data_IF_542700666353
#
_entry.id   IF_542700666353
#
_cell.length_a   1.000
_cell.length_b   1.000
_cell.length_c   1.000
_cell.angle_alpha   90.00
_cell.angle_beta   90.00
_cell.angle_gamma   90.00
#
_symmetry.space_group_name_H-M   'P 1'
#
loop_
_entity.id
_entity.type
_entity.pdbx_description
1 polymer ?
#
# COMPACT_ATOMS: atom_id res chain seq x y z
N UNK A 1 -2.46 -5.57 9.05
CA UNK A 1 -1.58 -6.68 9.77
C UNK A 1 -2.66 -7.79 9.64
N UNK A 2 -3.36 -8.66 9.43
CA UNK A 2 -3.82 -9.27 8.73
C UNK A 2 -2.63 -10.40 7.98
N UNK A 3 -2.61 -9.53 6.67
CA UNK A 3 -1.94 -10.13 5.90
C UNK A 3 -1.02 -10.72 5.61
N UNK A 4 0.02 -10.16 6.89
CA UNK A 4 1.22 -10.50 7.27
C UNK A 4 1.10 -11.62 8.52
N UNK A 5 0.27 -11.91 9.52
CA UNK A 5 0.37 -12.09 10.79
C UNK A 5 -0.86 -13.06 10.85
N UNK A 6 -1.67 -13.36 9.57
CA UNK A 6 -3.00 -14.50 9.49
C UNK A 6 -4.18 -13.88 11.09
N UNK A 7 -3.84 -13.12 11.47
CA UNK A 7 -4.56 -12.26 12.77
C UNK A 7 -6.08 -11.93 12.04
N UNK A 8 -7.20 -12.11 12.43
CA UNK A 8 -8.10 -11.63 11.60
C UNK A 8 -8.77 -10.34 12.20
N UNK A 9 -8.33 -9.40 12.03
CA UNK A 9 -8.56 -7.64 12.65
C UNK A 9 -9.44 -7.58 13.15
N UNK A 10 -10.58 -8.13 12.52
CA UNK A 10 -12.18 -7.87 12.96
C UNK A 10 -12.05 -8.44 14.77
N UNK A 11 -11.56 -10.14 14.91
CA UNK A 11 -10.96 -10.14 16.37
C UNK A 11 -11.17 -9.20 17.46
N UNK A 12 -10.44 -7.68 16.91
CA UNK A 12 -10.01 -6.91 18.04
C UNK A 12 -11.12 -5.77 18.48
N UNK A 13 -12.07 -5.60 17.93
CA UNK A 13 -13.25 -5.02 17.96
C UNK A 13 -12.78 -3.89 17.91
N UNK A 14 -13.17 -2.71 18.55
CA UNK A 14 -12.84 -1.10 18.91
C UNK A 14 -11.24 -0.59 19.09
N UNK A 15 -10.35 -1.95 18.96
CA UNK A 15 -8.58 -2.17 19.15
C UNK A 15 -8.03 -2.00 17.62
N UNK A 16 -9.04 -2.24 16.75
CA UNK A 16 -8.51 -2.11 15.22
C UNK A 16 -7.64 -1.25 14.90
N UNK A 17 -8.04 -0.26 15.17
CA UNK A 17 -7.12 1.16 14.58
C UNK A 17 -5.73 1.11 15.15
N UNK A 18 -5.65 0.82 16.23
CA UNK A 18 -4.97 0.98 17.07
C UNK A 18 -3.55 -0.81 17.22
N UNK A 19 -4.02 -1.85 16.43
CA UNK A 19 -3.55 -3.29 16.19
C UNK A 19 -1.93 -2.96 16.13
N UNK A 20 -0.68 -2.05 14.91
CA UNK A 20 0.06 -2.07 15.20
C UNK A 20 0.72 -1.83 16.62
N UNK A 21 0.27 -0.60 17.04
CA UNK A 21 1.03 -0.82 18.41
C UNK A 21 1.11 -1.94 19.76
N UNK A 22 -0.52 -2.42 19.55
CA UNK A 22 -0.27 -3.44 20.49
C UNK A 22 0.10 -5.01 20.45
N UNK A 23 0.29 -4.83 18.72
CA UNK A 23 1.12 -6.52 18.54
C UNK A 23 2.70 -6.07 18.06
N UNK A 24 2.91 -4.69 17.82
CA UNK A 24 4.61 -4.69 18.01
C UNK A 24 5.51 -5.44 18.93
N UNK A 25 5.94 -6.31 18.50
CA UNK A 25 7.06 -6.95 19.46
C UNK A 25 6.21 -8.42 19.96
N UNK A 26 5.27 -9.00 19.20
CA UNK A 26 4.15 -10.01 20.02
C UNK A 26 4.39 -10.71 19.53
N UNK A 27 4.25 -10.19 17.70
CA UNK A 27 3.77 -11.80 16.88
C UNK A 27 5.39 -12.26 16.58
N UNK A 28 5.38 -13.74 16.63
CA UNK A 28 6.47 -14.30 16.84
C UNK A 28 6.46 -15.26 15.53
N UNK A 29 5.23 -15.45 15.05
CA UNK A 29 5.09 -16.10 13.29
C UNK A 29 4.85 -15.03 12.47
N UNK A 30 5.03 -14.71 10.84
CA UNK A 30 4.68 -13.83 10.13
C UNK A 30 4.85 -14.65 8.90
N UNK A 31 4.03 -14.11 7.77
CA UNK A 31 4.35 -14.21 6.05
C UNK A 31 5.66 -13.96 6.05
N UNK A 32 6.24 -12.34 6.76
CA UNK A 32 7.80 -11.74 6.59
C UNK A 32 8.47 -12.41 7.24
N UNK A 33 8.60 -12.81 7.91
CA UNK A 33 9.69 -14.20 9.07
C UNK A 33 9.41 -15.46 8.14
N UNK A 34 8.70 -16.24 7.54
CA UNK A 34 8.68 -16.96 7.10
C UNK A 34 9.16 -16.98 5.23
N UNK A 35 9.25 -16.07 5.14
CA UNK A 35 9.94 -15.36 3.90
C UNK A 35 11.72 -15.44 4.06
N UNK A 36 12.08 -14.93 5.21
CA UNK A 36 13.10 -14.67 5.80
C UNK A 36 13.69 -15.75 6.16
N UNK A 37 13.02 -17.14 6.94
CA UNK A 37 13.74 -18.32 6.71
C UNK A 37 14.14 -18.97 5.28
N UNK A 38 13.71 -18.44 4.58
CA UNK A 38 13.66 -19.18 3.16
C UNK A 38 14.41 -18.13 2.33
N UNK A 39 15.17 -17.71 2.97
CA UNK A 39 16.31 -16.63 2.44
C UNK A 39 15.97 -15.12 1.37
N UNK A 40 14.65 -14.76 1.43
CA UNK A 40 14.10 -13.64 1.85
C UNK A 40 14.91 -12.56 2.15
N UNK A 41 15.13 -11.02 1.52
CA UNK A 41 15.31 -10.33 2.07
C UNK A 41 14.37 -9.48 2.41
N UNK A 42 13.90 -8.34 2.70
CA UNK A 42 12.19 -7.86 3.14
C UNK A 42 12.53 -6.14 3.67
N UNK A 43 11.52 -5.77 2.67
CA UNK A 43 11.48 -4.34 2.37
C UNK A 43 10.43 -3.89 2.95
N UNK A 44 9.91 -2.33 3.22
CA UNK A 44 8.88 -1.67 3.17
C UNK A 44 9.14 -0.32 2.02
N UNK A 45 8.19 -0.07 1.49
CA UNK A 45 8.23 1.61 0.87
C UNK A 45 6.76 2.26 1.08
N UNK A 46 6.76 2.96 1.83
CA UNK A 46 6.19 3.60 2.70
C UNK A 46 5.37 5.04 2.76
N UNK A 47 4.21 5.52 2.77
CA UNK A 47 4.82 7.28 2.34
C UNK A 47 4.04 7.33 3.80
N UNK A 48 3.99 6.74 4.74
CA UNK A 48 4.33 6.57 6.22
C UNK A 48 5.32 6.95 6.50
N UNK A 49 5.73 7.74 7.60
CA UNK A 49 7.33 7.78 8.84
C UNK A 49 7.16 6.75 9.28
N UNK A 50 8.15 6.21 9.53
CA UNK A 50 8.52 5.06 10.56
C UNK A 50 7.62 5.14 11.63
N UNK A 51 8.05 5.52 12.44
CA UNK A 51 6.90 5.87 13.72
C UNK A 51 5.62 6.39 13.84
N UNK A 52 4.69 6.57 12.43
CA UNK A 52 3.73 7.00 12.56
C UNK A 52 2.50 5.81 13.06
N UNK A 53 1.48 5.99 13.75
CA UNK A 53 0.84 5.25 14.56
C UNK A 53 1.73 3.90 14.89
N UNK A 54 3.00 3.68 15.07
CA UNK A 54 3.60 2.50 15.73
C UNK A 54 4.10 1.40 14.53
N UNK A 55 3.44 1.99 12.86
CA UNK A 55 3.36 0.90 11.67
C UNK A 55 4.84 0.51 11.55
N UNK A 56 6.20 1.06 11.66
CA UNK A 56 6.85 1.08 11.16
C UNK A 56 7.90 -0.15 12.54
N UNK A 57 7.73 0.51 13.86
CA UNK A 57 8.35 -0.16 14.22
C UNK A 57 7.21 -2.10 14.12
N UNK A 58 6.06 -1.93 14.10
CA UNK A 58 5.70 -3.15 14.18
C UNK A 58 5.89 -3.39 12.41
N UNK A 59 5.98 -3.44 11.42
CA UNK A 59 6.42 -4.00 10.33
C UNK A 59 7.83 -4.91 10.04
N UNK A 60 8.40 -3.79 11.38
CA UNK A 60 9.80 -4.42 11.40
C UNK A 60 10.07 -5.72 12.79
N UNK A 61 9.36 -5.37 13.63
CA UNK A 61 8.82 -6.35 15.27
C UNK A 61 8.35 -8.02 13.97
N UNK A 62 7.76 -7.64 12.81
CA UNK A 62 7.25 -9.21 12.18
C UNK A 62 8.09 -9.44 11.06
N UNK A 63 9.46 -8.96 10.70
CA UNK A 63 10.25 -9.20 10.11
C UNK A 63 10.62 -8.44 9.05
N UNK A 64 10.30 -7.57 8.52
CA UNK A 64 10.94 -6.62 7.74
C UNK A 64 12.09 -5.69 8.22
N UNK A 65 13.05 -5.95 6.94
CA UNK A 65 14.59 -5.51 7.42
C UNK A 65 14.69 -4.29 7.48
N UNK A 66 14.60 -3.56 5.84
CA UNK A 66 14.21 -1.97 5.34
C UNK A 66 12.71 -1.44 5.52
N UNK A 67 12.96 0.06 6.34
CA UNK A 67 11.61 0.37 6.23
C UNK A 67 11.99 1.76 5.26
N UNK A 68 11.51 2.27 4.16
CA UNK A 68 11.53 3.34 3.48
C UNK A 68 10.41 4.48 3.12
N UNK A 69 10.37 5.12 4.24
CA UNK A 69 9.46 6.39 4.28
C UNK A 69 9.56 7.34 2.71
N UNK A 70 8.54 8.08 2.98
CA UNK A 70 8.64 9.03 2.08
C UNK A 70 9.57 9.88 1.72
N UNK A 71 10.61 10.25 3.16
CA UNK A 71 11.84 11.17 3.10
C UNK A 71 13.08 10.12 2.62
N UNK A 72 12.64 8.93 2.78
CA UNK A 72 14.19 8.08 2.64
C UNK A 72 13.84 7.55 1.20
N UNK A 73 13.17 7.32 0.29
CA UNK A 73 13.13 7.55 -1.46
C UNK A 73 12.92 8.97 -1.84
N UNK A 74 13.56 10.32 -0.86
CA UNK A 74 13.60 11.11 -1.53
C UNK A 74 12.15 12.01 -1.99
N UNK A 75 10.82 11.68 -1.64
CA UNK A 75 9.59 12.28 -1.97
C UNK A 75 9.33 13.83 -1.49
N UNK A 76 8.95 14.79 -2.20
CA UNK A 76 8.35 15.90 -1.47
C UNK A 76 7.74 15.91 -0.65
N UNK A 77 6.70 15.05 -0.43
CA UNK A 77 5.98 14.81 0.48
C UNK A 77 5.38 13.40 0.50
N UNK A 78 4.52 13.13 1.83
CA UNK A 78 4.01 11.75 1.53
C UNK A 78 2.82 11.81 0.91
N UNK A 79 2.15 13.01 0.45
CA UNK A 79 1.20 12.80 0.27
C UNK A 79 1.14 12.97 -1.83
N UNK A 80 2.13 12.37 -2.52
CA UNK A 80 2.71 12.09 -3.96
C UNK A 80 1.35 10.98 -4.36
N UNK A 81 1.62 10.71 -5.70
CA UNK A 81 1.08 9.95 -6.38
C UNK A 81 1.56 8.63 -6.54
N UNK A 82 0.73 7.71 -6.52
CA UNK A 82 1.42 6.21 -6.21
C UNK A 82 2.43 5.67 -7.43
N UNK A 83 2.34 6.48 -8.31
CA UNK A 83 3.64 6.08 -9.11
C UNK A 83 5.31 6.62 -8.45
N UNK A 84 5.11 7.37 -7.70
CA UNK A 84 6.04 8.05 -6.73
C UNK A 84 7.27 6.72 -5.81
N UNK A 85 6.52 6.07 -5.71
CA UNK A 85 6.42 5.12 -4.72
C UNK A 85 6.77 3.59 -5.28
N UNK A 86 6.02 3.38 -6.59
CA UNK A 86 6.41 2.75 -7.29
C UNK A 86 7.44 2.71 -8.52
N UNK A 87 7.76 3.93 -8.66
CA UNK A 87 9.72 4.05 -9.27
C UNK A 87 10.40 4.16 -8.26
N UNK A 88 10.13 4.43 -6.90
CA UNK A 88 11.34 4.15 -6.05
C UNK A 88 11.40 2.50 -5.84
N UNK A 89 10.52 1.61 -5.89
CA UNK A 89 10.24 0.34 -5.56
C UNK A 89 10.89 -0.30 -7.21
N UNK A 90 10.65 0.49 -7.98
CA UNK A 90 11.76 -0.21 -8.98
C UNK A 90 12.99 -0.05 -9.44
N UNK A 91 13.16 1.18 -8.45
CA UNK A 91 14.46 1.53 -8.49
C UNK A 91 15.40 0.63 -7.34
N UNK A 92 14.66 0.13 -6.47
CA UNK A 92 15.14 -0.51 -5.28
C UNK A 92 15.47 -1.91 -5.31
N UNK A 93 14.07 -2.64 -6.76
CA UNK A 93 14.32 -3.87 -7.36
C UNK A 93 15.43 -3.61 -7.72
N UNK A 94 16.00 -3.01 -8.74
CA UNK A 94 17.31 -3.13 -9.72
C UNK A 94 18.28 -2.98 -8.98
N UNK A 95 18.98 -2.19 -7.69
CA UNK A 95 20.16 -1.86 -7.35
C UNK A 95 20.03 -2.91 -5.90
N UNK A 96 18.61 -3.67 -5.60
CA UNK A 96 19.11 -5.07 -5.13
C UNK A 96 19.55 -6.04 -5.97
N UNK A 97 19.17 -6.26 -7.23
CA UNK A 97 19.64 -7.45 -7.83
C UNK A 97 20.82 -7.52 -8.28
N UNK A 98 20.84 -6.31 -8.42
CA UNK A 98 22.73 -5.39 -8.74
C UNK A 98 23.66 -6.03 -7.70
N UNK A 99 23.55 -5.90 -6.55
CA UNK A 99 24.19 -6.24 -5.64
C UNK A 99 23.79 -7.73 -4.75
N UNK A 100 22.45 -8.46 -4.68
CA UNK A 100 22.24 -9.20 -4.32
C UNK A 100 21.50 -10.14 -5.24
N UNK A 101 21.85 -11.99 -4.71
CA UNK A 101 21.76 -13.33 -5.64
C UNK A 101 20.50 -13.71 -4.41
N UNK A 102 19.88 -13.03 -3.95
CA UNK A 102 18.79 -12.80 -2.69
C UNK A 102 17.47 -12.82 -3.30
N UNK A 103 16.47 -13.30 -3.27
CA UNK A 103 15.01 -13.34 -3.63
C UNK A 103 14.70 -12.10 -2.36
N UNK A 104 13.74 -11.02 -2.68
CA UNK A 104 13.30 -9.72 -1.75
C UNK A 104 11.40 -9.73 -2.50
N UNK A 105 11.36 -9.89 -1.22
CA UNK A 105 10.42 -9.73 -0.60
C UNK A 105 9.59 -7.83 -0.34
N UNK A 106 8.92 -7.34 -1.04
CA UNK A 106 8.64 -5.79 -0.97
C UNK A 106 6.92 -5.60 -0.52
N UNK A 107 6.74 -4.68 0.63
CA UNK A 107 5.50 -4.43 0.92
C UNK A 107 5.51 -2.98 0.04
N UNK A 108 4.63 -2.62 -0.78
CA UNK A 108 4.26 -1.34 -0.93
C UNK A 108 3.46 -0.66 -0.37
N UNK A 109 3.29 0.13 0.32
CA UNK A 109 2.30 0.87 0.61
C UNK A 109 1.78 2.21 -0.37
N UNK A 110 0.55 2.49 -0.30
CA UNK A 110 0.55 3.35 -1.28
C UNK A 110 -1.14 4.11 -0.65
N UNK A 111 -1.09 5.97 -0.97
CA UNK A 111 -2.02 6.53 -0.13
C UNK A 111 -2.49 7.81 -0.86
N UNK A 112 -2.87 7.58 -2.37
CA UNK A 112 -3.52 8.78 -3.42
C UNK A 112 -5.06 8.84 -3.09
N UNK A 113 -5.68 7.47 -3.16
CA UNK A 113 -7.04 7.07 -2.84
C UNK A 113 -7.23 7.09 -1.18
N UNK A 114 -6.27 7.93 -0.41
CA UNK A 114 -6.71 8.08 1.24
C UNK A 114 -7.52 8.93 1.53
N UNK A 115 -8.87 9.11 1.92
CA UNK A 115 -9.38 10.75 2.49
C UNK A 115 -8.09 12.03 3.32
N UNK A 116 -8.68 12.53 3.03
CA UNK A 116 -9.85 13.73 3.00
C UNK A 116 -10.25 13.41 1.67
N UNK A 117 -11.49 14.02 0.84
CA UNK A 117 -11.48 14.29 -0.46
C UNK A 117 -11.54 15.83 -0.61
N UNK A 118 -11.48 16.73 -0.29
CA UNK A 118 -12.29 17.50 0.28
C UNK A 118 -11.35 19.21 -0.12
N UNK A 119 -10.26 18.32 -1.14
CA UNK A 119 -9.27 18.77 -2.65
C UNK A 119 -8.90 18.13 -3.53
N UNK A 120 -8.79 18.56 -4.76
CA UNK A 120 -8.23 18.13 -6.00
C UNK A 120 -7.02 17.47 -5.66
N UNK A 121 -6.74 16.50 -6.18
CA UNK A 121 -5.15 15.30 -5.40
C UNK A 121 -4.74 15.83 -6.96
N UNK A 122 -3.66 15.84 -7.09
CA UNK A 122 -2.87 15.82 -8.13
C UNK A 122 -3.59 16.69 -9.47
N UNK A 123 -3.61 18.31 -8.84
CA UNK A 123 -4.69 19.28 -9.79
C UNK A 123 -4.28 19.35 -11.06
N UNK A 124 -3.02 19.03 -11.45
CA UNK A 124 -2.67 19.20 -13.11
C UNK A 124 -3.12 18.03 -13.95
N UNK A 125 -3.13 16.72 -13.29
CA UNK A 125 -4.28 15.75 -14.03
C UNK A 125 -5.51 15.67 -14.28
N UNK A 126 -5.46 15.75 -15.90
CA UNK A 126 -6.92 15.62 -16.24
C UNK A 126 -7.44 14.69 -16.54
N UNK A 127 -8.81 14.04 -16.28
CA UNK A 127 -9.16 12.82 -16.98
C UNK A 127 -10.56 13.13 -17.69
N UNK A 128 -10.67 12.47 -18.68
CA UNK A 128 -11.81 11.82 -19.22
C UNK A 128 -12.88 11.59 -18.79
N UNK A 129 -14.26 12.24 -19.00
CA UNK A 129 -15.60 12.02 -18.14
C UNK A 129 -15.30 13.16 -16.56
N UNK A 130 -14.64 13.40 -16.61
CA UNK A 130 -14.65 14.81 -14.97
C UNK A 130 -15.73 16.00 -15.37
N UNK A 131 -16.36 16.51 -14.62
CA UNK A 131 -16.61 15.24 -14.00
C UNK A 131 -17.67 14.24 -13.98
N UNK A 132 -17.53 13.32 -12.91
CA UNK A 132 -18.30 12.19 -12.65
C UNK A 132 -19.81 12.30 -12.33
N UNK A 133 -20.11 13.61 -12.18
CA UNK A 133 -21.81 13.73 -11.93
C UNK A 133 -22.27 13.25 -10.47
N UNK A 134 -21.06 13.01 -9.64
CA UNK A 134 -21.53 12.60 -8.34
C UNK A 134 -21.37 13.49 -6.92
N UNK A 135 -21.94 13.51 -5.59
CA UNK A 135 -21.01 14.81 -4.77
C UNK A 135 -19.74 14.66 -4.77
N UNK A 136 -19.12 16.27 -4.88
CA UNK A 136 -17.55 16.32 -5.02
C UNK A 136 -16.60 15.17 -4.15
N UNK A 137 -17.20 14.89 -3.01
CA UNK A 137 -15.86 14.19 -2.29
C UNK A 137 -15.86 12.87 -2.91
N UNK A 138 -17.29 11.94 -3.57
CA UNK A 138 -17.50 11.54 -4.19
C UNK A 138 -16.93 11.38 -5.76
N UNK A 139 -16.50 12.35 -6.39
CA UNK A 139 -15.75 12.43 -7.73
C UNK A 139 -14.41 12.33 -7.34
N UNK A 140 -14.01 13.62 -6.39
CA UNK A 140 -12.69 13.34 -5.72
C UNK A 140 -12.02 11.87 -5.93
N UNK A 141 -12.70 10.89 -5.02
CA UNK A 141 -12.40 9.68 -4.61
C UNK A 141 -12.48 8.76 -5.82
N UNK A 142 -13.61 9.03 -6.66
CA UNK A 142 -13.10 8.03 -8.53
C UNK A 142 -11.93 8.44 -9.18
N UNK A 143 -12.04 10.21 -8.89
CA UNK A 143 -10.63 10.66 -9.73
C UNK A 143 -9.88 9.68 -9.33
N UNK A 144 -9.26 9.85 -8.08
CA UNK A 144 -8.02 9.04 -7.20
C UNK A 144 -7.68 7.56 -7.53
N UNK A 145 -9.03 6.98 -7.60
CA UNK A 145 -9.07 5.42 -8.37
C UNK A 145 -8.45 5.16 -9.40
N UNK A 146 -8.90 5.80 -10.76
CA UNK A 146 -8.32 6.34 -12.00
C UNK A 146 -7.27 6.28 -11.94
N UNK A 147 -6.36 7.54 -11.22
CA UNK A 147 -5.00 7.70 -11.36
C UNK A 147 -4.22 6.55 -10.59
N UNK A 148 -4.90 6.13 -9.50
CA UNK A 148 -3.88 4.88 -8.76
C UNK A 148 -3.79 3.66 -10.01
N UNK A 149 -4.72 3.33 -10.77
CA UNK A 149 -5.40 2.08 -11.86
C UNK A 149 -3.97 2.68 -12.56
N UNK A 150 -3.82 3.82 -12.86
CA UNK A 150 -3.10 4.57 -14.03
C UNK A 150 -1.57 3.74 -13.50
N UNK A 151 -1.13 4.24 -12.50
CA UNK A 151 0.09 4.00 -12.03
C UNK A 151 0.11 2.70 -11.29
N UNK A 152 -0.38 1.99 -11.15
CA UNK A 152 -0.18 0.67 -11.10
C UNK A 152 -0.27 -0.12 -12.17
N UNK A 153 -0.88 -0.09 -13.14
CA UNK A 153 -1.03 -1.08 -14.51
C UNK A 153 0.61 -0.26 -15.09
N UNK A 154 1.11 0.53 -15.09
CA UNK A 154 2.70 1.32 -15.60
C UNK A 154 3.72 0.26 -14.33
N UNK A 155 3.38 0.29 -13.36
CA UNK A 155 4.15 -0.67 -12.30
C UNK A 155 4.26 -2.00 -12.55
N UNK A 156 2.84 -2.67 -12.86
CA UNK A 156 3.12 -3.89 -13.13
C UNK A 156 3.37 -4.00 -14.50
N UNK A 157 3.43 -3.20 -15.60
CA UNK A 157 3.88 -3.35 -17.08
C UNK A 157 5.40 -3.14 -16.72
N UNK A 158 5.77 -2.78 -15.92
CA UNK A 158 7.81 -2.20 -15.81
C UNK A 158 8.46 -3.36 -15.19
N UNK A 159 7.19 -4.14 -14.14
CA UNK A 159 7.78 -5.65 -13.39
C UNK A 159 7.56 -6.94 -14.66
N UNK A 160 6.77 -6.54 -15.18
CA UNK A 160 6.43 -7.11 -16.77
C UNK A 160 7.38 -7.65 -17.19
N UNK A 161 8.05 -6.33 -18.24
CA UNK A 161 9.27 -5.97 -18.71
C UNK A 161 10.69 -6.62 -18.34
N UNK A 162 10.36 -6.35 -16.72
CA UNK A 162 11.71 -6.98 -15.95
C UNK A 162 11.54 -8.07 -15.10
N UNK A 163 11.05 -8.88 -15.25
CA UNK A 163 10.36 -9.68 -14.22
C UNK A 163 11.76 -10.43 -13.14
N UNK A 164 12.97 -10.48 -13.40
CA UNK A 164 14.31 -10.81 -12.86
C UNK A 164 14.46 -11.77 -13.24
N UNK A 165 15.69 -13.28 -13.12
CA UNK A 165 15.67 -14.39 -12.98
C UNK A 165 14.50 -14.95 -12.63
N UNK A 166 13.75 -15.40 -11.70
CA UNK A 166 13.32 -16.14 -10.89
C UNK A 166 11.72 -15.74 -11.18
N UNK A 167 11.28 -14.45 -11.75
CA UNK A 167 10.14 -13.97 -12.36
C UNK A 167 9.55 -13.26 -10.74
N UNK A 168 8.63 -12.26 -11.23
CA UNK A 168 7.47 -11.39 -9.92
C UNK A 168 6.70 -12.31 -9.74
N UNK A 169 6.13 -12.47 -8.67
CA UNK A 169 4.61 -12.64 -7.93
C UNK A 169 4.25 -11.08 -7.37
N UNK A 170 3.18 -10.57 -7.93
CA UNK A 170 2.83 -9.40 -7.71
C UNK A 170 1.10 -9.37 -7.05
N UNK A 171 1.07 -9.15 -6.17
CA UNK A 171 -0.13 -9.22 -5.21
C UNK A 171 -0.95 -7.75 -4.96
N UNK A 172 -1.92 -7.38 -5.62
CA UNK A 172 -2.80 -6.37 -4.86
C UNK A 172 -3.97 -6.39 -4.44
N UNK A 173 -4.28 -5.80 -3.34
CA UNK A 173 -5.36 -5.45 -2.26
C UNK A 173 -5.44 -4.54 -1.81
N UNK A 174 -6.98 -3.93 -1.40
CA UNK A 174 -6.96 -3.13 -0.48
C UNK A 174 -7.06 -3.51 0.93
N UNK A 175 -7.06 -2.69 1.83
CA UNK A 175 -6.37 -2.39 3.09
C UNK A 175 -8.09 -2.27 3.96
N UNK A 176 -8.54 -1.51 3.21
CA UNK A 176 -10.30 -1.13 3.82
C UNK A 176 -10.90 -0.67 2.78
N UNK A 177 -12.31 -0.76 3.09
CA UNK A 177 -13.16 0.11 1.88
C UNK A 177 -13.05 1.64 2.72
N UNK A 178 -13.42 2.87 2.01
CA UNK A 178 -13.56 4.00 2.39
C UNK A 178 -14.80 4.54 2.73
N UNK A 179 -14.94 5.46 3.83
CA UNK A 179 -16.20 6.23 4.32
C UNK A 179 -17.37 6.55 3.41
N UNK A 180 -16.47 7.18 2.25
CA UNK A 180 -17.20 7.84 1.07
C UNK A 180 -17.77 6.73 0.14
N UNK A 181 -18.01 5.86 0.61
CA UNK A 181 -18.54 4.19 -0.67
C UNK A 181 -19.73 3.87 0.77
N UNK A 182 -19.69 4.27 2.14
CA UNK A 182 -20.80 4.00 2.62
C UNK A 182 -22.09 3.09 2.27
N UNK A 183 -22.49 4.78 1.56
CA UNK A 183 -24.35 4.65 0.73
C UNK A 183 -24.44 4.02 0.12
N UNK A 184 -23.08 3.50 -1.17
CA UNK A 184 -23.23 3.18 -2.02
C UNK A 184 -23.41 1.02 -1.85
N UNK A 185 -22.72 0.82 -0.60
CA UNK A 185 -22.69 -0.26 0.23
C UNK A 185 -23.96 -1.08 0.81
N UNK A 186 -24.74 0.08 1.61
CA UNK A 186 -25.68 -0.24 2.14
C UNK A 186 -27.05 -0.31 1.32
N UNK A 187 -26.96 0.49 -0.26
CA UNK A 187 -27.99 0.40 -0.52
C UNK A 187 -27.93 -1.30 -1.96
N UNK A 188 -26.61 -1.56 -2.16
CA UNK A 188 -26.75 -3.26 -2.60
C UNK A 188 -27.29 -3.87 -1.76
N UNK A 189 -26.93 -4.11 -0.27
CA UNK A 189 -27.64 -4.78 0.67
C UNK A 189 -28.73 -4.57 0.85
N UNK A 190 -29.91 -3.57 0.63
CA UNK A 190 -30.69 -3.47 1.10
C UNK A 190 -31.66 -4.23 -0.83
N UNK A 191 -30.90 -4.40 -1.45
CA UNK A 191 -31.48 -4.94 -3.20
C UNK A 191 -31.18 -6.43 -2.76
N UNK A 192 -30.53 -6.76 -2.15
CA UNK A 192 -30.19 -8.31 -2.00
C UNK A 192 -30.91 -9.00 -0.83
N UNK A 193 -32.28 -8.68 -0.63
CA UNK A 193 -33.33 -8.85 0.90
C UNK A 193 -34.34 -9.09 -0.09
#
# INVERSE_FOLDING_TARGET
ASLFTGLPTREFGWLRPYLPFYLHGRVHHSLVRAAERCGYETMVVSPLAYGFVDEGPFLTSIGFRTYLDWKAIGAPSKHERDAVYFDATLKRLRDHRAASGKPLLVFVMTMATHSPYDRRFAPDERLAGEPFGNAPEVDEFLRRIVLQRRDFDAFAAALAADPGRNGTVLVDFGDHQPMVTRPFAEATDADAL
#
